data_IF_645859905961
#
_entry.id   IF_645859905961
#
_cell.length_a   1.000
_cell.length_b   1.000
_cell.length_c   1.000
_cell.angle_alpha   90.00
_cell.angle_beta   90.00
_cell.angle_gamma   90.00
#
_symmetry.space_group_name_H-M   'P 1'
#
loop_
_entity.id
_entity.type
_entity.pdbx_description
1 polymer ?
#
# COMPACT_ATOMS: atom_id res chain seq x y z
N UNK A 1 -3.62 -8.72 7.45
CA UNK A 1 -4.28 -8.51 6.17
C UNK A 1 -2.43 -8.48 5.80
N UNK A 2 -2.58 -8.91 4.56
CA UNK A 2 -1.66 -8.44 3.44
C UNK A 2 -1.80 -7.29 2.08
N UNK A 3 -0.47 -7.04 1.52
CA UNK A 3 -0.72 -6.14 0.94
C UNK A 3 -0.31 -6.05 -0.21
N UNK A 4 -0.83 -6.47 -1.56
CA UNK A 4 -0.76 -6.93 -2.57
C UNK A 4 -0.46 -6.13 -3.80
N UNK A 5 0.54 -6.26 -5.00
CA UNK A 5 0.16 -5.50 -6.54
C UNK A 5 -0.93 -6.24 -7.22
N UNK A 6 -0.97 -5.83 -8.46
CA UNK A 6 -2.18 -6.50 -9.73
C UNK A 6 -1.53 -7.56 -9.65
N UNK A 7 -0.47 -7.89 -9.48
CA UNK A 7 -0.66 -9.60 -9.79
C UNK A 7 -0.76 -10.47 -8.91
N UNK A 8 -0.94 -10.40 -7.58
CA UNK A 8 -1.26 -11.04 -6.54
C UNK A 8 -0.06 -11.30 -5.24
N UNK A 9 1.03 -10.55 -5.88
CA UNK A 9 2.20 -10.49 -4.98
C UNK A 9 2.15 -9.87 -3.96
N UNK A 10 2.58 -10.31 -2.93
CA UNK A 10 2.71 -9.96 -1.77
C UNK A 10 3.67 -8.85 -1.46
N UNK A 11 3.29 -7.47 -0.80
CA UNK A 11 4.52 -6.40 -0.70
C UNK A 11 4.64 -6.07 0.36
N UNK A 12 3.36 -6.52 1.43
CA UNK A 12 3.95 -5.90 2.72
C UNK A 12 2.71 -6.55 3.54
N UNK A 13 2.89 -6.91 5.07
CA UNK A 13 1.83 -7.63 6.09
C UNK A 13 1.37 -5.62 6.55
N UNK A 14 0.08 -5.88 6.77
CA UNK A 14 -0.58 -4.55 7.86
C UNK A 14 -0.31 -5.15 9.04
N UNK A 15 0.03 -4.30 9.89
CA UNK A 15 0.54 -4.03 11.41
C UNK A 15 -0.67 -3.96 12.13
N UNK A 16 -0.85 -3.95 13.63
CA UNK A 16 -2.04 -4.04 13.84
C UNK A 16 -2.52 -2.08 14.18
N UNK A 17 -1.32 -1.12 13.90
CA UNK A 17 -1.83 -0.07 13.62
C UNK A 17 -2.47 0.27 12.41
N UNK A 18 -2.87 -0.90 11.61
CA UNK A 18 -3.64 -0.05 10.07
C UNK A 18 -2.71 0.29 9.43
N UNK A 19 -1.13 -0.01 9.46
CA UNK A 19 -0.33 0.42 8.73
C UNK A 19 0.65 -0.79 7.96
N UNK A 20 1.01 -0.43 6.85
CA UNK A 20 1.97 -1.10 6.03
C UNK A 20 3.22 -0.43 5.30
N UNK A 21 4.38 -0.79 5.47
CA UNK A 21 5.93 -0.02 4.55
C UNK A 21 5.70 -0.91 2.98
N UNK A 22 5.23 -0.59 1.86
CA UNK A 22 5.59 -0.83 0.39
C UNK A 22 6.68 -0.18 0.02
N UNK A 23 7.60 -0.96 -0.28
CA UNK A 23 8.73 -0.26 -1.45
C UNK A 23 8.13 -0.39 -2.71
N UNK A 24 7.21 0.53 -3.30
CA UNK A 24 6.79 0.57 -4.59
C UNK A 24 7.91 1.25 -5.94
N UNK A 25 8.20 0.51 -6.95
CA UNK A 25 8.93 1.26 -7.47
C UNK A 25 8.02 2.33 -8.79
N UNK A 26 6.20 2.29 -8.67
CA UNK A 26 5.95 2.89 -9.28
C UNK A 26 5.60 4.23 -7.90
N UNK A 27 5.06 5.36 -8.98
CA UNK A 27 4.68 6.94 -7.70
C UNK A 27 3.19 6.81 -7.95
N UNK A 28 2.68 6.44 -8.38
CA UNK A 28 0.88 5.90 -8.24
C UNK A 28 0.65 4.51 -8.84
N UNK A 29 -0.72 4.14 -8.49
CA UNK A 29 -1.24 2.29 -8.91
C UNK A 29 -2.21 2.24 -8.05
N UNK A 30 -2.98 0.74 -7.66
CA UNK A 30 -3.40 -0.05 -7.05
C UNK A 30 -2.98 -0.56 -6.13
N UNK A 31 -3.88 -1.03 -4.85
CA UNK A 31 -3.15 -2.16 -3.97
C UNK A 31 -4.38 -3.40 -3.89
N UNK A 32 -4.12 -4.16 -3.72
CA UNK A 32 -5.15 -5.14 -2.79
C UNK A 32 -4.82 -5.60 -1.55
N UNK A 33 -5.26 -5.07 -0.33
CA UNK A 33 -5.21 -5.28 0.53
C UNK A 33 -6.00 -7.09 0.85
N UNK A 34 -5.84 -7.67 1.64
CA UNK A 34 -6.32 -9.11 1.66
C UNK A 34 -6.86 -9.59 3.14
N UNK A 35 -7.27 -10.17 3.46
CA UNK A 35 -7.79 -10.71 4.97
C UNK A 35 -8.41 -11.68 5.31
N UNK A 36 -8.36 -12.95 5.93
CA UNK A 36 -8.99 -13.96 5.76
C UNK A 36 -9.78 -14.48 4.33
N UNK A 37 -10.89 -14.12 3.82
CA UNK A 37 -11.75 -14.46 2.80
C UNK A 37 -11.91 -13.41 1.91
N UNK A 38 -11.60 -11.80 2.54
CA UNK A 38 -12.16 -10.46 2.15
C UNK A 38 -10.61 -10.16 1.36
N UNK A 39 -11.18 -9.16 0.53
CA UNK A 39 -10.36 -8.11 -0.30
C UNK A 39 -10.60 -6.78 -0.23
N UNK A 40 -10.08 -6.17 -0.68
CA UNK A 40 -10.17 -4.61 -0.60
C UNK A 40 -9.25 -4.08 -1.70
N UNK A 41 -9.89 -3.11 -2.73
CA UNK A 41 -8.63 -2.45 -3.64
C UNK A 41 -8.49 -0.62 -2.72
N UNK A 42 -7.19 -0.31 -2.96
CA UNK A 42 -6.69 0.97 -2.69
C UNK A 42 -6.10 1.43 -3.98
N UNK A 43 -6.58 2.93 -4.43
CA UNK A 43 -5.65 3.24 -4.93
C UNK A 43 -5.11 4.36 -4.88
N UNK A 44 -3.22 4.48 -4.80
CA UNK A 44 -2.62 5.34 -4.16
C UNK A 44 -1.86 6.32 -5.20
N UNK A 45 -1.34 7.48 -4.56
CA UNK A 45 -0.40 8.43 -5.60
C UNK A 45 0.60 8.92 -4.56
N UNK A 46 1.49 9.10 -4.96
CA UNK A 46 2.60 9.66 -3.70
C UNK A 46 2.85 11.19 -3.86
N UNK A 47 3.12 11.64 -3.12
CA UNK A 47 2.96 13.24 -3.21
C UNK A 47 4.75 13.16 -3.80
N UNK A 48 5.21 14.54 -4.07
CA UNK A 48 6.25 14.67 -5.16
C UNK A 48 7.40 14.03 -3.71
N UNK A 49 8.41 13.82 -4.29
CA UNK A 49 9.69 13.28 -3.49
C UNK A 49 9.98 14.23 -2.49
N UNK A 50 10.40 14.14 -0.96
CA UNK A 50 11.12 14.86 0.09
C UNK A 50 12.14 14.21 -0.02
N UNK A 51 13.47 15.03 -0.25
CA UNK A 51 14.66 14.49 0.18
C UNK A 51 14.95 14.21 1.46
N UNK A 52 14.48 14.61 2.31
CA UNK A 52 14.63 14.62 3.97
C UNK A 52 13.94 13.48 4.29
N UNK A 53 13.36 12.78 3.23
CA UNK A 53 12.62 11.33 3.96
C UNK A 53 13.05 10.39 3.04
N UNK A 54 13.08 9.09 4.02
CA UNK A 54 13.70 8.05 3.55
C UNK A 54 12.18 7.24 3.05
N UNK A 55 10.94 7.65 3.51
CA UNK A 55 9.79 7.20 3.36
C UNK A 55 8.47 7.92 2.97
N UNK A 56 7.91 8.30 1.91
CA UNK A 56 6.61 9.09 2.00
C UNK A 56 5.26 8.21 2.88
N UNK A 57 4.71 8.87 3.71
CA UNK A 57 3.78 8.29 3.99
C UNK A 57 2.07 8.76 3.55
N UNK A 58 1.48 8.35 3.22
CA UNK A 58 0.00 8.20 2.68
C UNK A 58 -0.89 7.73 3.14
N UNK A 59 -2.49 8.28 3.16
CA UNK A 59 -3.57 7.28 3.89
C UNK A 59 -4.08 7.01 2.75
N UNK A 60 -4.73 5.86 2.41
CA UNK A 60 -5.27 5.11 1.55
C UNK A 60 -6.54 4.75 1.98
N UNK A 61 -7.68 4.89 1.29
CA UNK A 61 -9.11 4.31 1.94
C UNK A 61 -9.50 3.40 0.52
N UNK A 62 -10.14 1.87 1.27
CA UNK A 62 -10.03 0.87 0.53
C UNK A 62 -11.87 1.41 0.00
N UNK A 63 -12.08 0.95 -1.26
CA UNK A 63 -13.44 0.95 -2.02
C UNK A 63 -13.93 -0.36 -1.92
#
# INVERSE_FOLDING_TARGET
ASVEDEQGRALAVVDPGSQALVLSEQDAGSLWVRWSDQRCQATFSLPPRDPSRAYERIRVVCR
#
